data_IF_563615696711
#
_entry.id   IF_563615696711
#
_cell.length_a   1.000
_cell.length_b   1.000
_cell.length_c   1.000
_cell.angle_alpha   90.00
_cell.angle_beta   90.00
_cell.angle_gamma   90.00
#
_symmetry.space_group_name_H-M   'P 1'
#
loop_
_entity.id
_entity.type
_entity.pdbx_description
1 polymer ?
#
# COMPACT_ATOMS: atom_id res chain seq x y z
N UNK A 1 0.92 11.15 -14.10
CA UNK A 1 0.85 9.81 -13.94
C UNK A 1 0.63 9.57 -15.34
N UNK A 2 0.15 10.13 -16.25
CA UNK A 2 -0.37 9.19 -17.86
C UNK A 2 0.95 9.43 -18.34
N UNK A 3 2.02 10.13 -18.38
CA UNK A 3 3.23 9.49 -18.84
C UNK A 3 3.99 8.67 -18.41
N UNK A 4 3.48 8.29 -16.90
CA UNK A 4 4.40 6.73 -16.12
C UNK A 4 3.73 5.60 -17.06
N UNK A 5 2.07 5.91 -17.00
CA UNK A 5 1.82 4.72 -17.75
C UNK A 5 2.10 4.88 -19.38
N UNK A 6 1.62 5.59 -20.12
CA UNK A 6 2.46 5.18 -21.45
C UNK A 6 3.84 5.07 -21.21
N UNK A 7 4.77 5.85 -20.37
CA UNK A 7 6.54 5.14 -20.26
C UNK A 7 6.26 3.41 -19.63
N UNK A 8 5.41 3.20 -19.13
CA UNK A 8 5.28 1.36 -18.90
C UNK A 8 5.04 0.77 -19.63
N UNK A 9 4.14 1.07 -20.21
CA UNK A 9 3.35 0.19 -21.85
C UNK A 9 4.86 0.38 -22.14
N UNK A 10 5.57 1.38 -22.87
CA UNK A 10 6.52 1.27 -24.00
C UNK A 10 7.56 0.42 -23.47
N UNK A 11 7.88 0.48 -21.98
CA UNK A 11 9.18 0.14 -21.67
C UNK A 11 8.66 -1.79 -21.48
N UNK A 12 7.42 -2.19 -21.47
CA UNK A 12 7.01 -3.51 -21.65
C UNK A 12 7.18 -3.58 -22.64
N UNK A 13 6.39 -3.35 -23.96
CA UNK A 13 7.21 -3.26 -25.80
C UNK A 13 7.89 -3.74 -25.70
N UNK A 14 9.05 -2.83 -25.10
CA UNK A 14 10.71 -3.18 -25.27
C UNK A 14 11.28 -4.27 -24.54
N UNK A 15 10.40 -4.99 -23.79
CA UNK A 15 11.15 -6.06 -22.86
C UNK A 15 12.41 -5.25 -22.02
N UNK A 16 12.27 -3.55 -21.50
CA UNK A 16 13.36 -3.04 -20.77
C UNK A 16 12.57 -3.35 -19.66
N UNK A 17 13.74 -3.23 -18.19
CA UNK A 17 13.22 -2.86 -16.84
C UNK A 17 12.60 -1.59 -16.71
N UNK A 18 11.77 -1.18 -16.01
CA UNK A 18 11.20 0.08 -15.68
C UNK A 18 11.13 0.55 -14.41
N UNK A 19 11.86 1.85 -13.51
CA UNK A 19 11.35 2.11 -12.49
C UNK A 19 10.05 2.60 -13.01
N UNK A 20 8.87 3.23 -12.03
CA UNK A 20 7.66 3.57 -12.31
C UNK A 20 8.01 5.30 -11.15
N UNK A 21 6.53 5.39 -11.09
CA UNK A 21 6.20 6.73 -10.16
C UNK A 21 6.78 6.59 -8.89
N UNK A 22 7.91 7.61 -8.72
CA UNK A 22 8.23 7.67 -7.42
C UNK A 22 7.15 7.09 -5.91
N UNK A 23 7.57 6.79 -5.30
CA UNK A 23 6.71 6.57 -4.32
C UNK A 23 6.68 7.71 -2.98
N UNK A 24 7.21 8.59 -3.30
CA UNK A 24 7.53 10.06 -2.96
C UNK A 24 6.33 11.29 -3.07
N UNK A 25 5.41 11.50 -2.07
CA UNK A 25 4.74 12.60 -2.22
C UNK A 25 4.83 13.89 -2.33
N UNK A 26 4.15 15.15 -2.47
CA UNK A 26 4.17 16.64 -2.39
C UNK A 26 4.05 17.23 -1.15
N UNK A 27 3.52 15.84 -0.01
CA UNK A 27 3.09 16.31 1.03
C UNK A 27 4.50 16.79 2.10
N UNK A 28 4.41 17.40 3.26
CA UNK A 28 5.00 17.66 4.44
C UNK A 28 4.84 16.75 5.41
N UNK A 29 4.31 15.48 5.40
CA UNK A 29 4.07 14.32 5.78
C UNK A 29 2.91 13.40 5.93
N UNK A 30 2.46 12.12 6.13
CA UNK A 30 1.37 11.78 6.13
C UNK A 30 0.50 12.47 6.18
N UNK A 31 -0.01 13.64 5.21
CA UNK A 31 -1.15 14.73 5.09
C UNK A 31 -1.34 14.35 3.97
N UNK A 32 -2.54 15.00 4.35
CA UNK A 32 -3.85 15.05 3.11
C UNK A 32 -3.15 15.50 1.56
N UNK A 33 -2.53 16.07 1.18
CA UNK A 33 -1.38 16.90 0.53
C UNK A 33 -0.52 15.37 -0.02
N UNK A 34 -0.36 14.45 0.54
CA UNK A 34 0.26 13.35 0.36
C UNK A 34 -0.78 12.24 0.12
N UNK A 35 -1.28 12.12 0.85
CA UNK A 35 -2.94 10.78 0.61
C UNK A 35 -2.85 10.57 -0.87
N UNK A 36 -3.48 11.53 -1.27
CA UNK A 36 -3.80 11.48 -3.40
C UNK A 36 -2.66 11.12 -4.10
N UNK A 37 -1.65 12.03 -3.89
CA UNK A 37 -0.24 11.47 -4.37
C UNK A 37 0.08 10.09 -4.54
N UNK A 38 0.24 10.05 -3.14
CA UNK A 38 0.99 8.04 -3.02
C UNK A 38 -0.53 7.47 -3.67
N UNK A 39 -1.45 7.00 -3.28
CA UNK A 39 -2.20 6.56 -3.85
C UNK A 39 -2.24 6.35 -5.51
N UNK A 40 -2.04 7.34 -5.48
CA UNK A 40 -2.49 7.48 -7.54
C UNK A 40 -0.72 7.48 -7.89
N UNK A 41 0.12 7.73 -7.08
CA UNK A 41 1.87 7.04 -7.31
C UNK A 41 1.33 5.54 -7.62
N UNK A 42 1.08 5.13 -6.26
CA UNK A 42 1.05 3.54 -5.98
C UNK A 42 0.37 2.50 -7.09
N UNK A 43 -1.01 3.21 -7.22
CA UNK A 43 -1.74 2.44 -8.24
C UNK A 43 -1.07 2.55 -10.06
N UNK A 44 -0.77 4.03 -10.37
CA UNK A 44 -0.37 3.66 -11.88
C UNK A 44 0.87 2.59 -11.79
N UNK A 45 1.99 2.51 -10.83
CA UNK A 45 2.75 1.51 -10.96
C UNK A 45 2.25 0.01 -10.73
N UNK A 46 1.26 0.02 -9.85
CA UNK A 46 0.80 -1.68 -10.05
C UNK A 46 -0.20 -1.94 -10.98
N UNK A 47 -0.85 -0.61 -11.60
CA UNK A 47 -1.73 -1.40 -13.31
C UNK A 47 -0.75 -1.47 -14.36
N UNK A 48 0.54 -0.49 -14.15
CA UNK A 48 1.42 -0.25 -15.30
C UNK A 48 2.52 -1.61 -15.00
N UNK A 49 2.35 -2.60 -13.76
CA UNK A 49 3.08 -4.16 -13.51
C UNK A 49 4.79 -3.57 -13.47
N UNK A 50 5.07 -1.84 -12.93
CA UNK A 50 5.96 -1.23 -13.12
C UNK A 50 7.21 -2.39 -11.63
N UNK A 51 8.11 -2.51 -12.27
CA UNK A 51 9.42 -3.30 -11.36
C UNK A 51 9.65 -2.64 -10.04
N UNK A 52 10.00 -1.33 -9.65
CA UNK A 52 10.41 -0.79 -8.91
C UNK A 52 9.38 0.56 -8.70
N UNK A 53 9.17 0.98 -8.04
CA UNK A 53 8.53 2.46 -7.22
C UNK A 53 9.61 2.78 -6.35
N UNK A 54 10.41 3.99 -6.55
CA UNK A 54 11.31 4.40 -5.79
C UNK A 54 11.04 5.45 -4.54
N UNK A 55 11.55 5.58 -4.19
CA UNK A 55 11.25 6.95 -2.54
C UNK A 55 10.29 6.83 -1.94
N UNK A 56 9.92 5.47 -1.46
CA UNK A 56 8.90 5.33 -0.53
C UNK A 56 9.13 5.71 0.83
N UNK A 57 8.29 6.77 1.69
CA UNK A 57 8.61 7.43 3.09
C UNK A 57 9.11 9.02 2.17
N UNK A 58 9.34 9.34 1.07
CA UNK A 58 9.68 10.73 0.56
C UNK A 58 8.88 11.51 0.57
N UNK A 59 9.05 12.58 1.19
CA UNK A 59 7.96 13.78 1.65
C UNK A 59 8.98 15.24 0.93
N UNK A 60 8.44 16.48 0.56
CA UNK A 60 8.90 17.31 -0.31
C UNK A 60 9.38 16.91 -1.10
N UNK A 61 8.78 16.06 -2.70
CA UNK A 61 9.15 15.66 -3.38
C UNK A 61 10.86 14.93 -3.31
N UNK A 62 10.35 14.23 -2.44
CA UNK A 62 12.23 13.29 -1.85
C UNK A 62 12.62 14.08 -0.83
N UNK A 63 12.59 15.43 -1.01
CA UNK A 63 13.56 16.04 -0.03
C UNK A 63 13.86 15.57 1.25
N UNK A 64 12.62 15.05 1.95
CA UNK A 64 12.78 14.79 3.40
C UNK A 64 12.29 13.33 3.35
N UNK A 65 12.54 12.34 4.50
CA UNK A 65 12.34 11.47 4.88
C UNK A 65 11.11 11.08 5.93
N UNK A 66 10.12 10.24 6.06
CA UNK A 66 9.46 10.17 6.84
C UNK A 66 9.24 8.60 7.36
N UNK A 67 9.79 7.99 8.44
CA UNK A 67 8.64 6.26 9.01
C UNK A 67 7.73 6.39 8.95
N UNK A 68 6.91 7.54 9.44
CA UNK A 68 5.36 7.35 9.53
C UNK A 68 5.06 7.53 7.61
N UNK A 69 5.48 7.83 6.88
CA UNK A 69 5.04 8.54 5.57
C UNK A 69 5.41 6.49 4.71
N UNK A 70 6.40 5.74 5.34
CA UNK A 70 6.62 4.47 4.92
C UNK A 70 5.48 4.05 5.46
N UNK A 71 5.15 4.00 6.70
CA UNK A 71 3.97 2.97 7.17
C UNK A 71 2.66 3.70 6.43
N UNK A 72 2.18 4.67 5.98
CA UNK A 72 1.14 5.00 5.13
C UNK A 72 1.55 4.83 3.95
N UNK A 73 2.37 4.68 3.44
CA UNK A 73 2.34 3.97 1.92
C UNK A 73 2.11 2.13 1.84
N UNK A 74 2.81 1.90 2.96
CA UNK A 74 2.52 0.50 2.82
C UNK A 74 1.36 0.15 3.07
N UNK A 75 0.28 0.79 3.85
CA UNK A 75 -1.64 0.67 3.60
C UNK A 75 -2.06 0.85 2.15
N UNK A 76 -1.60 2.02 1.48
CA UNK A 76 -1.65 1.74 0.22
C UNK A 76 -0.98 1.11 -0.68
N UNK A 77 -0.15 0.69 -0.81
CA UNK A 77 0.87 -0.44 -1.81
C UNK A 77 -0.19 -1.70 -1.13
N UNK A 78 -0.81 -2.21 -0.22
CA UNK A 78 -1.64 -3.27 0.02
C UNK A 78 -2.79 -3.16 -0.53
N UNK A 79 -3.57 -2.26 0.00
CA UNK A 79 -4.93 -1.56 -1.02
C UNK A 79 -4.88 -2.05 -2.75
N UNK A 80 -3.84 -0.98 -2.99
CA UNK A 80 -3.73 -0.92 -4.13
C UNK A 80 -3.61 -2.20 -5.11
N UNK A 81 -2.93 -2.59 -4.76
CA UNK A 81 -2.17 -3.98 -4.99
C UNK A 81 -3.40 -5.43 -5.04
N UNK A 82 -4.41 -5.05 -4.05
CA UNK A 82 -5.59 -5.82 -3.95
C UNK A 82 -6.34 -5.85 -5.28
N UNK A 83 -6.55 -4.02 -5.77
CA UNK A 83 -7.49 -3.20 -6.69
C UNK A 83 -6.88 -3.68 -8.02
N UNK A 84 -5.80 -4.18 -8.30
CA UNK A 84 -4.81 -4.12 -9.28
C UNK A 84 -5.24 -6.04 -9.66
N UNK A 85 -5.10 -6.75 -8.83
CA UNK A 85 -4.98 -7.74 -8.83
C UNK A 85 -6.67 -8.42 -9.65
N UNK A 86 -7.60 -7.22 -9.32
CA UNK A 86 -9.04 -7.86 -9.58
C UNK A 86 -9.34 -8.83 -8.55
N UNK A 87 -10.40 -9.21 -10.02
CA UNK A 87 -11.08 -10.56 -9.31
C UNK A 87 -11.27 -11.35 -10.73
N UNK A 88 -11.67 -13.05 -9.66
CA UNK A 88 -11.15 -14.06 -10.69
C UNK A 88 -12.79 -13.83 -11.43
N UNK A 89 -12.73 -13.80 -12.86
CA UNK A 89 -13.99 -14.58 -13.73
C UNK A 89 -13.72 -16.19 -13.87
N UNK A 90 -14.32 -17.21 -12.92
CA UNK A 90 -14.29 -18.20 -12.85
C UNK A 90 -15.61 -18.81 -13.29
N UNK A 91 -15.72 -20.00 -14.66
CA UNK A 91 -17.11 -20.40 -15.47
C UNK A 91 -17.96 -21.53 -14.33
N UNK A 92 -17.08 -21.75 -12.96
CA UNK A 92 -17.83 -22.39 -12.37
C UNK A 92 -18.39 -21.67 -10.84
N UNK A 93 -18.27 -20.23 -11.51
CA UNK A 93 -18.99 -18.76 -9.98
C UNK A 93 -19.82 -18.35 -11.01
N UNK A 94 -21.01 -19.21 -11.52
CA UNK A 94 -22.35 -18.50 -12.35
C UNK A 94 -23.04 -17.72 -11.34
N UNK A 95 -22.71 -16.64 -11.42
CA UNK A 95 -23.70 -15.17 -11.28
C UNK A 95 -24.68 -15.46 -11.25
N UNK A 96 -25.21 -15.91 -12.66
CA UNK A 96 -26.67 -15.93 -12.69
C UNK A 96 -27.51 -17.30 -11.78
N UNK A 97 -26.74 -17.89 -11.65
CA UNK A 97 -27.59 -18.82 -10.52
C UNK A 97 -27.93 -17.90 -9.18
N UNK A 98 -26.87 -17.57 -8.82
CA UNK A 98 -27.58 -16.95 -7.44
C UNK A 98 -28.23 -16.22 -7.54
N UNK A 99 -28.58 -15.28 -8.65
CA UNK A 99 -29.30 -13.74 -9.17
C UNK A 99 -30.92 -14.74 -9.41
N UNK A 100 -30.50 -15.94 -9.90
CA UNK A 100 -32.29 -16.44 -10.10
C UNK A 100 -32.65 -16.75 -8.61
N UNK A 101 -31.82 -17.66 -7.89
CA UNK A 101 -32.47 -18.09 -6.96
C UNK A 101 -32.73 -17.09 -5.91
N UNK A 102 -31.90 -16.46 -5.76
CA UNK A 102 -32.51 -14.79 -4.77
C UNK A 102 -33.99 -14.49 -5.28
N UNK A 103 -33.91 -13.93 -6.64
CA UNK A 103 -35.08 -13.48 -7.51
C UNK A 103 -35.56 -12.03 -6.95
N UNK A 104 -36.44 -11.32 -7.26
CA UNK A 104 -36.51 -10.02 -7.22
C UNK A 104 -36.92 -9.78 -5.65
N UNK A 105 -36.69 -9.06 -5.31
CA UNK A 105 -36.77 -8.30 -3.81
C UNK A 105 -35.92 -9.33 -3.14
N UNK A 106 -35.18 -10.24 -3.18
CA UNK A 106 -34.37 -10.78 -2.48
C UNK A 106 -33.06 -9.94 -1.88
N UNK A 107 -32.28 -11.09 -0.60
CA UNK A 107 -31.01 -10.52 -0.47
C UNK A 107 -29.89 -11.60 -0.54
N UNK A 108 -29.01 -11.19 -0.99
CA UNK A 108 -28.00 -11.77 -1.78
C UNK A 108 -26.68 -12.01 -0.08
N UNK A 109 -27.20 -11.30 0.88
CA UNK A 109 -26.38 -11.33 2.17
C UNK A 109 -26.06 -13.12 2.72
N UNK A 110 -26.99 -13.98 2.33
CA UNK A 110 -27.37 -15.48 3.02
C UNK A 110 -27.12 -16.48 1.36
N UNK A 111 -27.00 -15.46 0.43
CA UNK A 111 -26.11 -16.62 -0.89
C UNK A 111 -24.41 -17.33 -0.57
N UNK A 112 -24.69 -18.47 -1.00
CA UNK A 112 -23.67 -19.42 -0.91
C UNK A 112 -22.08 -18.86 -1.12
N UNK A 113 -22.31 -18.14 -2.48
CA UNK A 113 -21.28 -17.25 -3.08
C UNK A 113 -21.07 -15.89 -2.45
N UNK A 114 -21.75 -15.27 -1.84
CA UNK A 114 -21.86 -14.02 -0.64
C UNK A 114 -20.44 -14.64 0.54
N UNK A 115 -21.29 -15.71 1.31
CA UNK A 115 -20.74 -16.66 2.69
C UNK A 115 -19.48 -17.42 2.29
N UNK A 116 -19.15 -17.47 1.20
CA UNK A 116 -17.75 -18.41 1.23
C UNK A 116 -17.22 -16.57 0.79
N UNK A 117 -17.31 -15.78 0.03
CA UNK A 117 -16.28 -14.71 -0.12
C UNK A 117 -16.06 -13.61 0.59
N UNK A 118 -17.05 -13.49 1.21
CA UNK A 118 -17.26 -12.04 2.01
C UNK A 118 -15.61 -11.97 3.70
N UNK A 119 -15.45 -13.55 3.75
CA UNK A 119 -13.93 -13.50 4.72
C UNK A 119 -13.04 -12.98 4.16
N UNK A 120 -12.60 -13.48 2.71
CA UNK A 120 -11.35 -13.16 2.10
C UNK A 120 -11.49 -11.52 1.61
N UNK A 121 -12.67 -10.86 1.40
CA UNK A 121 -13.00 -9.36 0.90
C UNK A 121 -12.84 -8.87 2.70
N UNK A 122 -13.35 -9.30 3.66
CA UNK A 122 -13.23 -8.37 5.07
C UNK A 122 -12.31 -8.48 6.03
N UNK A 123 -11.55 -9.85 5.53
CA UNK A 123 -10.38 -10.19 6.72
C UNK A 123 -8.89 -8.95 6.23
N UNK A 124 -9.13 -8.02 5.32
CA UNK A 124 -8.61 -7.02 4.96
C UNK A 124 -8.29 -5.69 5.56
N UNK A 125 -8.80 -6.12 7.02
CA UNK A 125 -8.76 -4.79 7.78
C UNK A 125 -7.19 -4.27 7.94
N UNK A 126 -7.12 -2.81 7.84
CA UNK A 126 -5.73 -2.37 8.32
C UNK A 126 -5.67 -2.57 10.10
N UNK A 127 -4.11 -2.70 10.09
CA UNK A 127 -3.78 -2.95 11.39
C UNK A 127 -3.85 -1.34 12.12
N UNK A 128 -3.66 -0.82 11.52
CA UNK A 128 -3.79 0.51 11.79
C UNK A 128 -4.78 1.31 12.29
N UNK A 129 -5.73 1.06 11.40
CA UNK A 129 -7.37 1.56 11.51
C UNK A 129 -8.44 0.37 11.37
N UNK A 130 -8.61 -0.05 12.25
CA UNK A 130 -9.87 -1.05 12.38
C UNK A 130 -11.25 -0.05 11.80
N UNK A 131 -12.06 -0.97 11.18
CA UNK A 131 -13.53 -0.86 10.39
C UNK A 131 -14.39 -0.74 11.62
N UNK A 132 -14.36 0.29 12.01
CA UNK A 132 -15.41 1.02 13.22
C UNK A 132 -16.05 0.72 12.89
N UNK A 133 -17.77 0.81 13.40
CA UNK A 133 -18.45 1.38 13.15
C UNK A 133 -18.54 2.62 14.37
N UNK A 134 -19.65 3.30 14.07
CA UNK A 134 -19.75 4.97 14.58
C UNK A 134 -20.13 5.04 16.19
N UNK A 135 -20.55 3.67 16.82
CA UNK A 135 -20.75 3.38 18.04
C UNK A 135 -19.40 2.92 18.90
N UNK A 136 -18.63 1.99 17.93
CA UNK A 136 -17.32 1.44 18.47
C UNK A 136 -16.02 2.50 18.54
N UNK A 137 -16.26 3.64 17.43
CA UNK A 137 -15.74 4.75 17.28
C UNK A 137 -15.70 5.48 18.66
N UNK A 138 -16.60 6.11 19.17
CA UNK A 138 -17.23 6.53 20.00
C UNK A 138 -16.66 6.04 21.90
N UNK A 139 -16.81 4.72 21.71
CA UNK A 139 -16.49 3.81 22.45
C UNK A 139 -15.25 3.71 22.60
N UNK A 140 -14.59 4.27 21.74
CA UNK A 140 -12.92 3.91 21.79
C UNK A 140 -12.54 5.36 21.76
N UNK A 141 -13.32 6.31 22.43
CA UNK A 141 -13.08 7.71 22.59
C UNK A 141 -12.50 8.53 21.62
N UNK A 142 -12.93 8.41 20.45
CA UNK A 142 -13.02 8.95 18.94
C UNK A 142 -11.48 9.02 18.55
N UNK A 143 -10.58 7.80 18.39
CA UNK A 143 -9.69 8.11 18.09
C UNK A 143 -9.13 8.72 16.33
N UNK A 144 -8.16 9.97 16.86
CA UNK A 144 -7.66 10.00 15.49
C UNK A 144 -6.94 9.32 14.83
N UNK A 145 -7.04 9.34 13.53
CA UNK A 145 -6.32 8.53 12.37
C UNK A 145 -4.75 8.66 12.21
N UNK A 146 -4.85 10.08 12.49
CA UNK A 146 -2.92 10.31 12.46
C UNK A 146 -2.21 10.28 13.59
N UNK A 147 -3.08 10.18 14.61
CA UNK A 147 -2.26 9.99 16.46
C UNK A 147 -1.85 8.29 16.18
N UNK A 148 -3.01 7.43 15.55
CA UNK A 148 -2.88 6.12 15.65
C UNK A 148 -1.83 5.54 14.41
N UNK A 149 -1.70 6.50 13.59
CA UNK A 149 -0.80 5.97 12.62
C UNK A 149 0.78 6.70 13.41
N UNK A 150 0.71 7.38 13.71
CA UNK A 150 2.01 7.69 14.48
C UNK A 150 2.61 6.84 15.96
N UNK A 151 1.44 6.29 16.51
CA UNK A 151 1.66 5.32 17.29
C UNK A 151 2.22 3.89 16.92
N UNK A 152 1.92 3.68 15.69
CA UNK A 152 2.18 2.25 15.29
C UNK A 152 3.49 2.33 14.66
N UNK A 153 3.52 3.79 14.29
CA UNK A 153 5.03 3.63 13.68
C UNK A 153 6.21 3.45 14.92
N UNK A 154 6.15 4.31 15.72
CA UNK A 154 6.60 4.16 17.02
C UNK A 154 6.70 2.77 17.67
N UNK A 155 5.62 2.07 17.67
CA UNK A 155 6.00 0.56 17.85
C UNK A 155 6.40 -0.36 17.16
N UNK A 156 6.32 -0.32 15.97
CA UNK A 156 7.08 -0.64 14.46
C UNK A 156 8.81 -0.61 15.06
N UNK A 157 9.26 0.87 14.74
CA UNK A 157 10.82 1.63 15.57
C UNK A 157 11.15 1.13 16.29
N UNK A 158 10.65 1.08 17.98
CA UNK A 158 10.55 0.24 18.94
C UNK A 158 11.18 -1.56 18.88
N UNK A 159 10.86 -2.12 17.88
CA UNK A 159 10.72 -3.87 17.60
C UNK A 159 12.26 -3.66 16.25
N UNK A 160 12.70 -2.55 15.63
CA UNK A 160 13.77 -2.73 14.92
C UNK A 160 14.86 -2.95 15.77
N UNK A 161 15.79 -3.93 15.76
CA UNK A 161 17.33 -4.55 15.74
C UNK A 161 18.01 -4.20 14.66
N UNK A 162 19.04 -3.96 15.00
CA UNK A 162 20.29 -3.77 14.12
C UNK A 162 20.25 -4.99 13.28
N UNK A 163 20.94 -4.90 11.91
CA UNK A 163 21.18 -6.61 11.67
C UNK A 163 22.46 -6.69 11.86
N UNK A 164 22.72 -8.44 12.30
CA UNK A 164 23.85 -8.65 12.60
C UNK A 164 25.09 -8.57 12.05
N UNK A 165 25.20 -8.08 10.57
CA UNK A 165 26.43 -7.81 10.28
C UNK A 165 26.38 -6.55 9.97
N UNK A 166 25.82 -5.83 11.13
CA UNK A 166 25.83 -4.42 10.91
C UNK A 166 27.12 -3.42 11.59
N UNK A 167 27.92 -3.63 11.79
CA UNK A 167 29.26 -3.51 12.29
C UNK A 167 30.46 -3.89 11.41
N UNK A 168 30.24 -5.04 10.84
CA UNK A 168 31.16 -5.32 9.63
C UNK A 168 31.00 -4.60 8.56
N UNK A 169 29.46 -3.97 8.13
CA UNK A 169 29.14 -3.70 6.77
C UNK A 169 29.66 -1.65 7.43
N UNK A 170 29.27 -1.83 8.26
CA UNK A 170 30.19 -0.21 8.54
C UNK A 170 31.54 -0.08 8.75
N UNK A 171 32.29 -1.33 9.61
CA UNK A 171 33.55 -1.00 9.23
C UNK A 171 33.90 -1.15 7.56
N UNK A 172 33.63 -1.83 6.90
CA UNK A 172 34.05 -2.17 5.71
C UNK A 172 33.89 -0.68 4.73
N UNK A 173 32.55 -0.05 4.53
CA UNK A 173 32.32 1.28 4.45
C UNK A 173 32.96 2.45 4.58
N UNK A 174 33.46 2.42 5.84
CA UNK A 174 35.32 3.22 7.21
C UNK A 174 36.08 3.03 6.01
N UNK A 175 36.41 1.83 5.76
CA UNK A 175 37.39 1.71 4.94
C UNK A 175 37.46 2.17 3.78
N UNK A 176 36.43 1.67 2.92
CA UNK A 176 36.48 2.21 1.38
C UNK A 176 36.52 3.87 1.76
N UNK A 177 35.33 4.39 2.14
CA UNK A 177 35.57 5.66 2.13
C UNK A 177 37.25 6.48 2.38
N UNK A 178 38.13 5.59 3.62
CA UNK A 178 39.18 5.62 3.62
C UNK A 178 40.17 5.63 2.15
N UNK A 179 39.54 4.80 1.63
CA UNK A 179 40.88 4.38 0.31
C UNK A 179 40.49 5.90 -0.45
N UNK A 180 39.06 6.24 -0.73
CA UNK A 180 38.77 7.07 -1.44
C UNK A 180 39.43 8.78 -1.41
N UNK A 181 39.63 8.88 0.17
CA UNK A 181 40.09 10.06 0.39
C UNK A 181 41.88 10.18 -0.28
N UNK A 182 41.77 11.48 -0.85
CA UNK A 182 43.64 11.53 -0.91
C UNK A 182 44.33 12.28 -0.13
#
# INVERSE_FOLDING_TARGET
MLVNLACAEMMDHYHIPHAGTSGSGTGWGPDLLASGTLWMNHLTNSIGKVGLAPFVGGNFDSQAFSPTTVVYADEVIRQVRQFAAGFVLDENNDPLKDIHSVGPGGSFLLSEATLAQYRDIHEQHSQIWPGYSLNQWQTEFSPDALSRLREYTLNVLNKLHSPEDHDSVLSRGEEYIRQLSP
#
